data_IF_966724347449
#
_entry.id   IF_966724347449
#
_cell.length_a   1.000
_cell.length_b   1.000
_cell.length_c   1.000
_cell.angle_alpha   90.00
_cell.angle_beta   90.00
_cell.angle_gamma   90.00
#
_symmetry.space_group_name_H-M   'P 1'
#
loop_
_entity.id
_entity.type
_entity.pdbx_description
1 polymer ?
#
# COMPACT_ATOMS: atom_id res chain seq x y z
N UNK A 1 -1.35 -10.99 -12.82
CA UNK A 1 0.42 -11.33 -13.45
C UNK A 1 0.47 -11.17 -11.79
N UNK A 2 2.14 -11.79 -11.32
CA UNK A 2 2.58 -12.18 -10.28
C UNK A 2 3.10 -10.70 -9.88
N UNK A 3 2.79 -9.72 -10.02
CA UNK A 3 3.76 -8.02 -10.12
C UNK A 3 3.18 -7.51 -8.49
N UNK A 4 2.03 -8.10 -8.44
CA UNK A 4 1.39 -7.31 -7.36
C UNK A 4 2.17 -7.85 -6.32
N UNK A 5 2.59 -6.76 -5.23
CA UNK A 5 2.97 -7.74 -4.14
C UNK A 5 2.02 -8.16 -3.28
N UNK A 6 0.98 -7.83 -3.70
CA UNK A 6 -0.28 -8.31 -2.15
C UNK A 6 -0.87 -9.29 -2.74
N UNK A 7 -0.47 -9.74 -4.63
CA UNK A 7 -0.90 -10.86 -4.65
C UNK A 7 -0.75 -11.57 -4.00
N UNK A 8 -1.81 -13.27 -3.66
CA UNK A 8 -1.59 -14.33 -2.61
C UNK A 8 -0.32 -15.02 -2.60
N UNK A 9 0.44 -15.09 -3.56
CA UNK A 9 1.58 -15.92 -3.98
C UNK A 9 2.62 -14.84 -3.36
N UNK A 10 2.50 -13.75 -3.54
CA UNK A 10 3.47 -12.91 -3.07
C UNK A 10 3.71 -12.48 -1.87
N UNK A 11 2.35 -12.49 -0.87
CA UNK A 11 2.47 -12.10 0.51
C UNK A 11 3.33 -13.10 1.40
N UNK A 12 3.36 -13.68 1.39
CA UNK A 12 4.58 -14.52 2.51
C UNK A 12 6.05 -13.45 2.09
N UNK A 13 6.54 -13.65 1.10
CA UNK A 13 7.60 -13.38 0.31
C UNK A 13 7.64 -11.82 0.85
N UNK A 14 6.87 -11.11 0.32
CA UNK A 14 6.91 -9.49 0.84
C UNK A 14 7.00 -9.32 2.60
N UNK A 15 6.19 -10.01 3.31
CA UNK A 15 6.30 -9.81 4.60
C UNK A 15 7.61 -9.97 5.24
N UNK A 16 8.29 -11.01 4.85
CA UNK A 16 9.31 -11.60 5.25
C UNK A 16 10.20 -10.36 4.42
N UNK A 17 10.76 -9.77 3.58
CA UNK A 17 11.28 -8.97 2.50
C UNK A 17 10.66 -7.41 3.82
N UNK A 18 10.12 -7.45 4.05
CA UNK A 18 9.72 -5.80 5.18
C UNK A 18 9.79 -5.77 6.31
N UNK A 19 10.07 -6.97 6.76
CA UNK A 19 10.09 -7.58 7.97
C UNK A 19 12.14 -7.56 8.13
N UNK A 20 13.11 -7.43 6.91
CA UNK A 20 14.16 -8.03 7.23
C UNK A 20 14.68 -6.17 6.59
N UNK A 21 14.24 -5.44 5.56
CA UNK A 21 14.86 -4.27 5.12
C UNK A 21 14.51 -3.11 6.41
N UNK A 22 13.28 -3.21 6.76
CA UNK A 22 12.92 -1.81 8.11
C UNK A 22 14.07 -1.69 9.11
N UNK A 23 14.40 -2.66 9.54
CA UNK A 23 15.59 -2.36 10.79
C UNK A 23 16.63 -1.80 9.98
N UNK A 24 17.17 -2.07 8.80
CA UNK A 24 18.20 -1.90 8.05
C UNK A 24 18.38 -0.37 7.66
N UNK A 25 17.27 0.18 7.54
CA UNK A 25 16.79 1.20 6.86
C UNK A 25 15.79 2.24 8.07
N UNK A 26 16.00 2.39 9.16
CA UNK A 26 15.12 2.79 9.90
C UNK A 26 14.41 4.26 9.76
N UNK A 27 15.16 5.17 8.96
CA UNK A 27 14.98 6.62 8.29
C UNK A 27 14.44 6.45 7.24
N UNK A 28 14.40 5.40 6.27
CA UNK A 28 13.80 5.21 5.22
C UNK A 28 12.29 4.99 5.17
N UNK A 29 11.15 5.40 4.45
CA UNK A 29 9.84 5.01 3.90
C UNK A 29 9.55 4.35 2.91
N UNK A 30 8.75 3.15 3.70
CA UNK A 30 8.31 2.15 2.25
C UNK A 30 6.99 2.09 1.65
N UNK A 31 6.98 2.90 0.63
CA UNK A 31 5.90 2.78 -0.76
C UNK A 31 5.55 1.45 -0.76
N UNK A 32 4.09 1.27 -0.94
CA UNK A 32 3.81 -0.07 -1.63
C UNK A 32 2.64 0.46 -2.96
N UNK A 33 2.82 -0.30 -3.69
CA UNK A 33 1.51 -0.05 -4.58
C UNK A 33 0.99 -1.65 -4.81
N UNK A 34 -0.31 -1.56 -5.09
CA UNK A 34 -1.17 -2.76 -4.99
C UNK A 34 -2.62 -1.97 -6.17
N UNK A 35 -3.02 -3.08 -6.46
CA UNK A 35 -4.45 -3.17 -6.96
C UNK A 35 -5.44 -2.95 -6.34
N UNK A 36 -5.38 -3.32 -4.97
CA UNK A 36 -6.12 -3.98 -3.92
C UNK A 36 -6.53 -2.99 -3.30
N UNK A 37 -7.66 -2.63 -2.84
CA UNK A 37 -8.16 -1.59 -2.20
C UNK A 37 -7.90 -2.01 -0.43
N UNK A 38 -7.33 -0.47 0.15
CA UNK A 38 -7.48 -0.35 1.79
C UNK A 38 -8.48 -1.41 1.95
N UNK A 39 -9.67 -1.14 1.98
CA UNK A 39 -10.90 -2.06 2.16
C UNK A 39 -10.57 -3.88 2.28
N UNK A 40 -10.55 -4.07 0.78
CA UNK A 40 -10.12 -5.45 0.44
C UNK A 40 -9.04 -6.19 1.61
N UNK A 41 -8.07 -5.14 1.52
CA UNK A 41 -6.87 -5.65 2.43
C UNK A 41 -7.12 -5.83 3.80
N UNK A 42 -7.92 -5.36 4.43
CA UNK A 42 -8.45 -4.78 5.60
C UNK A 42 -9.49 -5.98 6.01
N UNK A 43 -9.68 -6.62 5.06
CA UNK A 43 -11.13 -7.13 5.00
C UNK A 43 -11.20 -8.94 5.84
N UNK A 44 -9.57 -9.57 5.28
CA UNK A 44 -9.55 -10.90 5.87
C UNK A 44 -8.37 -11.13 5.65
N UNK A 45 -7.31 -10.57 5.47
CA UNK A 45 -6.12 -11.04 5.25
C UNK A 45 -4.83 -10.96 6.48
N UNK A 46 -4.63 -12.26 6.81
CA UNK A 46 -3.41 -11.75 7.48
C UNK A 46 -2.39 -10.93 7.68
N UNK A 47 -1.47 -11.82 6.40
CA UNK A 47 -0.38 -11.46 5.47
C UNK A 47 -0.60 -10.02 5.44
N UNK A 48 -1.76 -9.92 4.55
CA UNK A 48 -1.51 -7.94 4.20
C UNK A 48 -1.51 -7.02 5.85
N UNK A 49 -2.60 -7.68 6.59
CA UNK A 49 -2.42 -6.67 7.85
C UNK A 49 -0.87 -6.85 8.09
N UNK A 50 -0.41 -7.72 7.91
CA UNK A 50 1.04 -7.85 8.87
C UNK A 50 2.02 -6.98 8.00
N UNK A 51 1.45 -7.07 6.93
CA UNK A 51 2.39 -6.23 6.12
C UNK A 51 3.04 -5.03 6.22
N UNK A 52 1.11 -4.12 6.14
CA UNK A 52 0.95 -2.74 6.50
C UNK A 52 1.41 -2.32 7.34
N UNK A 53 1.90 -3.06 8.84
CA UNK A 53 2.49 -3.01 9.83
C UNK A 53 4.06 -2.33 9.85
N UNK A 54 4.69 -2.82 8.74
CA UNK A 54 6.06 -2.16 7.87
C UNK A 54 5.98 -1.03 6.82
N UNK A 55 4.82 -0.63 6.53
CA UNK A 55 4.57 -0.03 5.34
C UNK A 55 4.34 1.83 5.38
N UNK A 56 4.74 2.64 5.22
CA UNK A 56 4.85 3.83 5.20
C UNK A 56 3.55 5.14 4.45
N UNK A 57 3.76 4.27 3.28
CA UNK A 57 2.90 4.77 2.15
C UNK A 57 1.90 3.83 1.60
N UNK A 58 0.65 3.56 1.26
CA UNK A 58 0.26 2.47 0.58
C UNK A 58 -0.70 3.50 -0.60
N UNK A 59 -0.32 2.83 -1.83
CA UNK A 59 -1.56 3.75 -3.46
C UNK A 59 -1.91 2.00 -3.19
N UNK A 60 -3.19 2.39 -2.83
CA UNK A 60 -4.25 0.82 -3.57
C UNK A 60 -5.16 1.68 -4.66
N UNK A 61 -5.61 0.58 -4.95
CA UNK A 61 -6.54 0.47 -6.17
C UNK A 61 -6.36 0.26 -7.50
N UNK A 62 -6.85 -0.34 -8.53
CA UNK A 62 -6.50 -0.95 -9.78
C UNK A 62 -6.19 0.53 -10.62
N UNK A 63 -5.33 0.56 -11.24
CA UNK A 63 -5.16 1.64 -12.44
C UNK A 63 -6.48 1.33 -13.83
N UNK A 64 -6.85 2.50 -13.31
CA UNK A 64 -7.95 2.45 -14.61
C UNK A 64 -7.61 3.74 -15.75
N UNK A 65 -7.69 2.93 -16.40
CA UNK A 65 -7.60 4.04 -17.70
C UNK A 65 -8.05 5.19 -18.15
N UNK A 66 -9.88 4.73 -18.31
CA UNK A 66 -10.22 5.61 -18.37
C UNK A 66 -10.23 6.98 -17.04
N UNK A 67 -9.92 6.64 -16.25
CA UNK A 67 -9.14 7.50 -15.03
C UNK A 67 -7.97 7.95 -14.94
N UNK A 68 -6.90 7.80 -15.78
CA UNK A 68 -5.90 8.42 -16.03
C UNK A 68 -5.55 9.88 -15.98
N UNK A 69 -4.71 10.33 -15.15
CA UNK A 69 -4.31 11.49 -15.09
C UNK A 69 -2.62 11.81 -15.00
N UNK A 70 -2.14 12.02 -15.72
CA UNK A 70 -0.61 12.16 -15.91
C UNK A 70 -0.25 13.72 -14.91
N UNK A 71 -0.48 14.04 -14.21
CA UNK A 71 -0.90 15.17 -13.81
C UNK A 71 -0.76 14.64 -12.01
N UNK A 72 -1.42 13.60 -11.74
CA UNK A 72 -1.56 13.35 -10.46
C UNK A 72 -0.86 11.99 -9.68
N UNK A 73 -0.55 13.57 -8.41
CA UNK A 73 0.58 12.95 -8.07
C UNK A 73 0.66 11.45 -7.02
N UNK A 74 1.75 10.80 -7.35
CA UNK A 74 2.14 9.55 -7.00
C UNK A 74 1.39 8.28 -7.63
N UNK A 75 0.25 8.52 -8.02
CA UNK A 75 -0.55 7.47 -8.35
C UNK A 75 -0.92 7.57 -10.12
N UNK A 76 -1.49 6.78 -10.75
CA UNK A 76 -1.87 6.42 -12.01
C UNK A 76 -3.07 7.33 -13.12
N UNK A 77 -4.18 6.92 -11.93
CA UNK A 77 -5.72 7.10 -12.03
C UNK A 77 -5.58 7.21 -10.89
N UNK A 78 -7.15 8.45 -10.99
CA UNK A 78 -7.77 9.37 -9.84
C UNK A 78 -8.54 8.57 -8.71
N UNK A 79 -8.80 6.87 -9.76
CA UNK A 79 -9.53 6.28 -8.22
C UNK A 79 -8.43 6.03 -6.92
N UNK A 80 -7.32 5.78 -7.76
CA UNK A 80 -6.23 5.19 -6.94
C UNK A 80 -6.31 6.71 -5.73
N UNK A 81 -5.98 5.74 -4.27
CA UNK A 81 -5.19 7.10 -2.99
C UNK A 81 -3.76 6.64 -2.76
N UNK A 82 -3.70 7.79 -2.49
CA UNK A 82 -2.25 7.39 -1.50
C UNK A 82 -2.39 7.64 -0.19
N UNK A 83 -2.00 6.78 0.51
CA UNK A 83 -2.78 6.64 1.70
C UNK A 83 -1.17 6.61 3.09
N UNK A 84 -1.38 7.32 4.26
CA UNK A 84 -0.99 7.41 5.23
C UNK A 84 -1.25 6.27 6.13
N UNK A 85 -0.37 5.36 5.96
CA UNK A 85 -0.37 3.70 7.03
C UNK A 85 -0.50 3.46 8.33
N UNK A 86 0.30 4.34 8.92
CA UNK A 86 0.69 4.68 10.55
C UNK A 86 -0.87 5.29 10.79
N UNK A 87 -1.30 5.82 10.12
CA UNK A 87 -2.29 6.89 11.06
C UNK A 87 -3.68 6.46 10.66
N UNK A 88 -4.07 5.83 9.10
CA UNK A 88 -4.83 5.01 8.96
C UNK A 88 -4.85 3.92 9.98
N UNK A 89 -4.09 2.82 10.33
CA UNK A 89 -3.82 2.16 11.06
C UNK A 89 -4.70 2.56 12.72
N UNK A 90 -3.91 4.03 12.83
CA UNK A 90 -4.01 4.37 14.74
C UNK A 90 -5.41 4.61 14.29
N UNK A 91 -6.30 5.50 13.42
CA UNK A 91 -7.78 5.60 13.38
C UNK A 91 -8.81 4.66 13.06
N UNK A 92 -8.56 3.46 12.72
CA UNK A 92 -9.19 2.55 12.15
C UNK A 92 -10.11 3.45 10.62
N UNK A 93 -9.31 4.18 9.74
CA UNK A 93 -10.19 4.99 9.01
C UNK A 93 -8.70 5.27 7.92
N UNK A 94 -9.02 5.09 6.72
CA UNK A 94 -8.19 6.20 5.32
C UNK A 94 -7.74 7.38 5.76
N UNK A 95 -6.72 7.59 6.30
CA UNK A 95 -5.84 8.87 6.19
C UNK A 95 -5.08 9.19 5.28
N UNK A 96 -5.23 10.28 4.23
CA UNK A 96 -4.51 10.17 2.71
C UNK A 96 -3.03 11.25 3.70
N UNK A 97 -2.47 11.24 2.63
CA UNK A 97 -0.65 11.34 2.56
C UNK A 97 -0.86 12.65 2.56
N UNK A 98 0.29 13.46 2.77
CA UNK A 98 -0.35 14.96 3.48
C UNK A 98 -0.16 15.41 1.39
N UNK A 99 1.25 15.12 0.93
CA UNK A 99 1.39 15.56 -0.07
C UNK A 99 0.64 15.22 -1.55
N UNK A 100 -1.01 14.54 -1.16
CA UNK A 100 -1.47 13.89 -1.87
C UNK A 100 -2.27 15.13 -2.44
#
# INVERSE_FOLDING_TARGET
SGGDPLHPVNRCQILWLVKKVKPFFPHKTIWLYTGYTWEEINADNFYCRAILDYIDVLVDGRFEEALKDVGYHWAGSTNQRVINVPQSLKEGRVILHESN
#
